data_IF_058776556971
#
_entry.id   IF_058776556971
#
_cell.length_a   1.000
_cell.length_b   1.000
_cell.length_c   1.000
_cell.angle_alpha   90.00
_cell.angle_beta   90.00
_cell.angle_gamma   90.00
#
_symmetry.space_group_name_H-M   'P 1'
#
loop_
_entity.id
_entity.type
_entity.pdbx_description
1 polymer ?
#
# COMPACT_ATOMS: atom_id res chain seq x y z
N UNK A 1 35.36 -31.82 15.13
CA UNK A 1 36.10 -30.86 14.87
C UNK A 1 36.35 -30.40 14.06
N UNK A 2 35.52 -29.33 13.62
CA UNK A 2 34.00 -28.54 14.25
C UNK A 2 33.73 -27.45 12.99
N UNK A 3 32.95 -27.64 13.02
CA UNK A 3 32.02 -25.98 12.30
C UNK A 3 31.86 -26.34 10.75
N UNK A 4 30.81 -27.22 10.23
CA UNK A 4 29.65 -26.77 8.88
C UNK A 4 29.13 -25.36 9.76
N UNK A 5 29.86 -24.13 9.47
CA UNK A 5 28.80 -23.04 9.91
C UNK A 5 27.18 -22.93 8.57
N UNK A 6 26.36 -23.65 9.44
CA UNK A 6 25.54 -23.29 9.09
C UNK A 6 24.68 -21.75 8.97
N UNK A 7 24.50 -21.51 7.51
CA UNK A 7 24.48 -20.49 7.13
C UNK A 7 22.68 -20.66 6.99
N UNK A 8 21.90 -20.58 8.05
CA UNK A 8 20.58 -20.48 8.37
C UNK A 8 20.21 -19.04 7.57
N UNK A 9 19.99 -19.31 5.89
CA UNK A 9 19.08 -18.51 4.53
C UNK A 9 17.86 -18.16 5.92
N UNK A 10 17.69 -16.79 6.58
CA UNK A 10 17.14 -16.37 7.00
C UNK A 10 16.15 -15.40 5.88
N UNK A 11 15.58 -16.25 4.71
CA UNK A 11 14.45 -15.69 4.17
C UNK A 11 13.53 -16.04 4.71
N UNK A 12 12.94 -15.07 5.32
CA UNK A 12 11.45 -15.44 6.07
C UNK A 12 10.51 -15.33 5.23
N UNK A 13 10.66 -15.54 3.96
CA UNK A 13 9.48 -15.01 2.61
C UNK A 13 8.69 -14.02 2.73
N UNK A 14 9.27 -13.08 3.66
CA UNK A 14 8.76 -11.68 4.04
C UNK A 14 8.83 -10.89 2.90
N UNK A 15 7.91 -10.47 2.05
CA UNK A 15 8.41 -9.52 0.89
C UNK A 15 7.53 -8.35 0.37
N UNK A 16 7.85 -7.20 0.34
CA UNK A 16 7.36 -6.12 -0.39
C UNK A 16 7.45 -5.30 -1.21
N UNK A 17 6.68 -5.72 -2.60
CA UNK A 17 6.87 -4.52 -3.57
C UNK A 17 6.45 -3.48 -3.54
N UNK A 18 6.69 -2.31 -3.59
CA UNK A 18 6.34 -0.74 -3.71
C UNK A 18 6.07 -0.11 -4.92
N UNK A 19 5.42 0.31 -5.63
CA UNK A 19 4.80 1.14 -6.82
C UNK A 19 4.56 2.53 -6.29
N UNK A 20 4.68 3.79 -7.13
CA UNK A 20 3.71 4.60 -6.45
C UNK A 20 2.09 4.38 -6.70
N UNK A 21 1.39 3.34 -7.03
CA UNK A 21 0.25 2.96 -7.58
C UNK A 21 -0.50 1.92 -7.17
N UNK A 22 0.17 0.89 -6.88
CA UNK A 22 0.44 -0.52 -6.03
C UNK A 22 1.21 -0.67 -4.71
N UNK A 23 0.64 -1.71 -3.77
CA UNK A 23 1.52 -2.24 -3.18
C UNK A 23 1.05 -3.91 -3.48
N UNK A 24 2.38 -4.72 -3.17
CA UNK A 24 2.19 -5.98 -2.98
C UNK A 24 2.99 -6.41 -1.99
N UNK A 25 2.33 -6.93 -0.53
CA UNK A 25 3.00 -7.61 0.24
C UNK A 25 2.45 -9.00 1.05
N UNK A 26 3.53 -9.70 1.14
CA UNK A 26 3.91 -10.97 1.82
C UNK A 26 3.88 -10.66 3.15
N UNK A 27 3.03 -11.33 4.26
CA UNK A 27 4.34 -11.39 5.44
C UNK A 27 2.88 -11.24 6.66
N UNK A 28 3.49 -11.13 7.86
CA UNK A 28 2.84 -10.73 9.19
C UNK A 28 1.72 -10.25 8.60
N UNK A 29 -0.09 -10.43 9.28
CA UNK A 29 -1.16 -9.54 8.82
C UNK A 29 -0.93 -9.02 10.74
N UNK A 30 -0.30 -9.33 11.42
CA UNK A 30 -0.39 -8.75 12.97
C UNK A 30 -1.48 -9.54 13.72
N UNK A 31 -1.82 -8.92 15.28
CA UNK A 31 -3.05 -9.47 15.69
C UNK A 31 -4.50 -8.99 15.12
N UNK A 32 -5.73 -9.21 14.62
CA UNK A 32 -6.66 -8.75 14.47
C UNK A 32 -6.95 -7.67 14.97
N UNK A 33 -7.24 -6.37 14.55
CA UNK A 33 -7.48 -4.89 14.60
C UNK A 33 -8.08 -4.58 13.29
N UNK A 34 -9.03 -3.55 13.84
CA UNK A 34 -9.95 -2.55 12.81
C UNK A 34 -8.77 -1.64 12.14
N UNK A 35 -8.87 -1.62 10.64
CA UNK A 35 -7.98 -0.99 9.79
C UNK A 35 -9.01 -0.73 8.80
N UNK A 36 -8.55 0.86 8.02
CA UNK A 36 -9.57 1.84 7.23
C UNK A 36 -8.55 2.03 6.19
N UNK A 37 -8.05 1.53 5.74
CA UNK A 37 -7.22 1.79 4.23
C UNK A 37 -7.83 2.64 3.41
N UNK A 38 -7.15 3.32 2.61
CA UNK A 38 -7.28 4.19 1.51
C UNK A 38 -7.79 3.90 0.44
N UNK A 39 -7.04 2.33 0.17
CA UNK A 39 -6.52 2.14 -1.03
C UNK A 39 -7.60 0.46 -1.48
N UNK A 40 -8.00 -0.07 -2.21
CA UNK A 40 -8.65 -1.07 -2.45
C UNK A 40 -7.33 -2.08 -2.11
N UNK A 41 -8.12 -3.23 -1.57
CA UNK A 41 -7.21 -4.46 -1.13
C UNK A 41 -7.67 -5.81 -1.29
N UNK A 42 -6.96 -6.52 -2.08
CA UNK A 42 -6.79 -7.78 -1.92
C UNK A 42 -6.19 -8.58 -0.87
N UNK A 43 -6.82 -9.29 -0.15
CA UNK A 43 -6.02 -10.76 0.39
C UNK A 43 -5.61 -11.94 0.03
N UNK A 44 -4.98 -12.39 0.42
CA UNK A 44 -4.66 -14.08 -0.19
C UNK A 44 -4.50 -14.64 0.63
N UNK A 45 -4.67 -15.83 1.68
CA UNK A 45 -4.29 -16.63 2.42
C UNK A 45 -3.03 -17.32 1.64
N UNK A 46 -1.51 -17.70 2.21
CA UNK A 46 -0.52 -18.42 1.40
C UNK A 46 -0.75 -19.76 1.97
N UNK A 47 -1.73 -20.32 3.65
CA UNK A 47 -2.00 -21.51 3.42
C UNK A 47 -2.93 -21.38 4.22
N UNK A 48 -3.89 -22.19 4.07
CA UNK A 48 -5.41 -22.33 5.04
C UNK A 48 -6.31 -21.08 4.85
N UNK A 49 -7.21 -20.45 5.80
CA UNK A 49 -7.70 -19.55 5.27
C UNK A 49 -7.43 -18.06 6.09
N UNK A 50 -8.49 -17.07 5.47
CA UNK A 50 -8.61 -16.00 6.20
C UNK A 50 -10.04 -15.44 6.59
N UNK A 51 -10.13 -14.93 7.48
CA UNK A 51 -11.28 -14.01 7.83
C UNK A 51 -11.25 -12.79 8.09
N UNK A 52 -12.40 -12.19 6.60
CA UNK A 52 -12.50 -10.84 7.09
C UNK A 52 -13.98 -10.49 7.62
N UNK A 53 -14.05 -9.33 8.49
CA UNK A 53 -15.15 -8.75 9.25
C UNK A 53 -15.05 -7.29 8.85
N UNK A 54 -16.54 -6.82 8.13
CA UNK A 54 -16.75 -5.54 7.45
C UNK A 54 -16.90 -4.61 8.16
N UNK A 55 -17.11 -3.34 8.64
CA UNK A 55 -18.18 -2.49 9.37
C UNK A 55 -19.29 -2.16 8.75
N UNK A 56 -20.09 -2.53 7.54
CA UNK A 56 -20.83 -2.83 7.07
C UNK A 56 -21.84 -4.26 7.41
N UNK A 57 -21.09 -5.13 8.14
CA UNK A 57 -21.62 -6.42 8.59
C UNK A 57 -21.50 -7.52 7.78
N UNK A 58 -21.03 -7.29 7.16
CA UNK A 58 -20.29 -8.48 5.57
C UNK A 58 -19.28 -9.43 6.40
N UNK A 59 -19.10 -10.47 6.78
CA UNK A 59 -18.19 -11.57 7.28
C UNK A 59 -18.08 -12.72 6.13
N UNK A 60 -16.73 -13.38 6.03
CA UNK A 60 -16.80 -14.09 5.29
C UNK A 60 -15.09 -15.16 5.52
N UNK A 61 -14.94 -16.08 5.23
CA UNK A 61 -14.38 -16.97 5.24
C UNK A 61 -13.71 -18.04 4.15
N UNK A 62 -12.15 -18.03 3.37
CA UNK A 62 -12.24 -18.32 2.68
C UNK A 62 -10.49 -17.99 2.01
N UNK A 63 -10.04 -18.61 1.19
CA UNK A 63 -8.67 -18.45 0.47
C UNK A 63 -8.37 -16.77 0.11
N UNK A 64 -9.45 -15.87 -0.54
CA UNK A 64 -9.64 -14.64 -0.99
C UNK A 64 -10.33 -13.71 -0.24
N UNK A 65 -9.95 -12.47 -0.31
CA UNK A 65 -10.72 -11.38 0.13
C UNK A 65 -10.71 -9.86 -0.11
N UNK A 66 -11.59 -9.46 -0.57
CA UNK A 66 -11.47 -7.99 -0.89
C UNK A 66 -11.90 -7.03 -0.16
N UNK A 67 -11.74 -5.66 -0.31
CA UNK A 67 -12.25 -4.35 0.52
C UNK A 67 -11.91 -3.45 -0.20
N UNK A 68 -12.81 -2.47 -0.16
CA UNK A 68 -13.30 -1.52 -1.16
C UNK A 68 -12.21 -0.10 -0.16
N UNK A 69 -11.61 1.10 -1.05
CA UNK A 69 -10.81 1.96 -0.40
C UNK A 69 -11.93 2.55 1.04
N UNK A 70 -11.50 2.69 1.89
CA UNK A 70 -12.14 3.67 3.36
C UNK A 70 -13.19 2.70 4.14
N UNK A 71 -13.23 1.40 3.52
CA UNK A 71 -13.84 0.24 4.03
C UNK A 71 -13.55 0.01 5.64
N UNK A 72 -13.92 0.22 6.48
CA UNK A 72 -13.77 -0.63 7.86
C UNK A 72 -13.73 -1.97 7.85
N UNK A 73 -12.64 -2.77 8.56
CA UNK A 73 -12.50 -3.89 8.57
C UNK A 73 -11.57 -4.57 9.64
N UNK A 74 -11.52 -5.81 9.59
CA UNK A 74 -10.53 -6.57 10.53
C UNK A 74 -10.35 -7.92 9.73
N UNK A 75 -9.29 -8.21 9.50
CA UNK A 75 -8.70 -9.54 8.50
C UNK A 75 -7.54 -10.05 9.61
N UNK A 76 -8.20 -11.56 9.44
CA UNK A 76 -6.78 -12.34 9.92
C UNK A 76 -6.53 -13.52 9.04
N UNK A 77 -5.57 -14.19 9.43
CA UNK A 77 -5.16 -15.24 8.46
C UNK A 77 -5.06 -16.54 9.36
N UNK A 78 -5.13 -18.26 9.47
CA UNK A 78 -5.07 -19.09 9.88
C UNK A 78 -3.38 -19.22 10.27
N UNK A 79 -2.60 -18.90 9.04
CA UNK A 79 -1.20 -19.26 8.88
C UNK A 79 -0.15 -17.93 9.59
N UNK A 80 -1.22 -17.18 10.07
CA UNK A 80 -0.30 -15.80 10.63
C UNK A 80 0.55 -14.62 9.71
N UNK A 81 0.27 -15.55 8.64
CA UNK A 81 0.96 -14.62 7.38
C UNK A 81 -0.45 -14.41 6.40
N UNK A 82 -0.07 -13.37 5.23
CA UNK A 82 -1.14 -13.22 4.12
C UNK A 82 -0.49 -12.40 2.86
N UNK A 83 -0.65 -12.57 2.06
CA UNK A 83 -0.76 -11.98 0.46
C UNK A 83 -1.81 -10.48 0.87
N UNK A 84 -1.32 -9.44 0.59
CA UNK A 84 -1.94 -8.09 0.55
C UNK A 84 -1.79 -7.16 -0.71
N UNK A 85 -2.24 -7.30 -1.53
CA UNK A 85 -2.13 -6.32 -2.63
C UNK A 85 -3.04 -5.24 -2.67
N UNK A 86 -2.36 -4.51 -2.78
CA UNK A 86 -3.67 -2.56 -2.65
C UNK A 86 -3.31 -2.22 -4.13
N UNK A 87 -4.35 -1.57 -4.57
CA UNK A 87 -4.56 -0.60 -5.75
C UNK A 87 -4.80 0.86 -5.16
N UNK A 88 -4.32 1.77 -5.59
CA UNK A 88 -4.62 3.46 -4.77
C UNK A 88 -5.47 3.67 -6.02
N UNK A 89 -6.60 4.16 -5.42
CA UNK A 89 -8.19 4.16 -6.47
C UNK A 89 -7.88 5.19 -7.28
N UNK A 90 -7.49 6.33 -7.19
CA UNK A 90 -7.03 7.68 -8.34
C UNK A 90 -6.74 7.30 -9.65
N UNK A 91 -6.00 5.59 -9.25
CA UNK A 91 -4.90 5.57 -10.70
C UNK A 91 -5.60 4.73 -11.39
N UNK A 92 -6.90 4.43 -11.45
CA UNK A 92 -8.06 4.01 -12.21
C UNK A 92 -9.36 4.49 -12.34
N UNK A 93 -9.74 4.63 -13.68
CA UNK A 93 -11.23 4.99 -13.42
C UNK A 93 -12.19 4.26 -12.74
N UNK A 94 -13.47 5.55 -12.68
CA UNK A 94 -14.56 5.09 -11.60
C UNK A 94 -15.03 3.61 -12.09
N UNK A 95 -15.65 3.05 -11.31
CA UNK A 95 -16.62 1.84 -11.75
C UNK A 95 -15.10 0.26 -12.01
N UNK A 96 -14.14 0.86 -12.17
CA UNK A 96 -12.82 -0.13 -12.23
C UNK A 96 -13.25 -0.84 -10.86
N UNK A 97 -12.89 -0.60 -9.56
CA UNK A 97 -12.16 -1.41 -8.79
C UNK A 97 -13.78 -2.33 -7.84
N UNK A 98 -14.78 -1.53 -8.49
CA UNK A 98 -16.00 -2.37 -8.26
C UNK A 98 -16.16 -3.47 -9.12
N UNK A 99 -15.95 -3.26 -11.08
CA UNK A 99 -15.54 -4.39 -11.64
C UNK A 99 -14.31 -5.72 -11.21
N UNK A 100 -13.06 -5.62 -10.80
CA UNK A 100 -12.01 -6.21 -9.81
C UNK A 100 -13.23 -6.81 -8.64
N UNK A 101 -13.33 -6.35 -7.99
CA UNK A 101 -14.07 -6.70 -6.65
C UNK A 101 -14.74 -8.14 -7.30
N UNK A 102 -16.35 -7.70 -8.44
CA UNK A 102 -17.15 -8.63 -8.86
C UNK A 102 -16.31 -9.92 -9.28
N UNK A 103 -15.41 -9.88 -10.11
CA UNK A 103 -14.71 -10.69 -10.61
C UNK A 103 -13.91 -11.59 -9.49
N UNK A 104 -13.02 -11.03 -8.81
CA UNK A 104 -12.44 -11.45 -7.67
C UNK A 104 -13.21 -12.58 -6.52
N UNK A 105 -14.44 -12.02 -6.81
CA UNK A 105 -15.72 -12.71 -5.72
C UNK A 105 -16.29 -13.45 -6.58
N UNK A 106 -16.43 -13.35 -7.77
CA UNK A 106 -17.30 -14.70 -8.36
C UNK A 106 -16.55 -15.84 -8.82
N UNK A 107 -17.23 -16.62 -9.94
CA UNK A 107 -16.71 -18.20 -9.72
C UNK A 107 -15.47 -18.46 -10.38
N UNK A 108 -14.41 -17.25 -10.43
CA UNK A 108 -13.02 -17.47 -10.74
C UNK A 108 -12.03 -17.16 -9.58
N UNK A 109 -12.79 -17.08 -8.31
CA UNK A 109 -12.19 -16.82 -7.06
C UNK A 109 -10.85 -17.33 -6.85
N UNK A 110 -10.80 -18.92 -6.98
CA UNK A 110 -9.83 -19.47 -6.45
C UNK A 110 -8.44 -19.06 -7.72
N UNK A 111 -9.04 -18.79 -9.14
CA UNK A 111 -7.89 -18.83 -9.73
C UNK A 111 -7.55 -17.77 -9.75
N UNK A 112 -7.99 -16.56 -8.93
CA UNK A 112 -7.57 -15.45 -9.05
C UNK A 112 -6.14 -15.40 -7.48
N UNK A 113 -6.80 -16.20 -6.57
CA UNK A 113 -6.14 -16.87 -5.42
C UNK A 113 -4.78 -17.47 -5.41
N UNK A 114 -4.18 -18.38 -6.52
CA UNK A 114 -3.69 -19.42 -7.29
C UNK A 114 -2.63 -18.24 -7.72
N UNK A 115 -3.11 -17.64 -8.87
CA UNK A 115 -2.52 -16.36 -9.23
C UNK A 115 -1.69 -15.28 -8.46
N UNK A 116 -2.30 -14.84 -7.56
CA UNK A 116 -1.84 -13.74 -6.60
C UNK A 116 -0.55 -14.79 -5.70
N UNK A 117 -0.88 -16.28 -5.34
CA UNK A 117 0.14 -16.67 -4.91
C UNK A 117 1.41 -16.94 -5.39
N UNK A 118 0.82 -17.03 -6.68
CA UNK A 118 2.09 -17.78 -8.13
C UNK A 118 2.90 -15.98 -8.29
N UNK A 119 2.52 -14.86 -7.94
CA UNK A 119 2.74 -13.89 -7.95
C UNK A 119 3.72 -13.92 -7.12
N UNK A 120 3.60 -14.08 -5.87
CA UNK A 120 4.61 -13.88 -4.90
C UNK A 120 5.78 -14.64 -4.95
N UNK A 121 5.67 -16.03 -5.67
CA UNK A 121 6.86 -17.10 -6.32
C UNK A 121 7.61 -15.88 -7.28
N UNK A 122 7.14 -15.69 -7.66
CA UNK A 122 7.91 -14.49 -9.05
C UNK A 122 8.68 -14.00 -8.52
N UNK A 123 7.89 -13.06 -7.32
CA UNK A 123 8.26 -12.12 -6.64
C UNK A 123 9.53 -12.62 -5.70
N UNK A 124 9.73 -13.68 -5.27
CA UNK A 124 10.76 -14.13 -4.55
C UNK A 124 12.18 -14.35 -5.67
N UNK A 125 12.19 -14.75 -7.27
CA UNK A 125 13.18 -14.75 -8.07
C UNK A 125 13.65 -13.28 -8.44
N UNK A 126 12.76 -12.35 -8.25
CA UNK A 126 13.67 -11.16 -9.22
C UNK A 126 14.53 -10.77 -7.99
N UNK A 127 15.73 -9.73 -8.82
CA UNK A 127 16.44 -9.03 -8.12
C UNK A 127 15.93 -7.36 -8.00
N UNK A 128 16.57 -6.97 -6.41
CA UNK A 128 16.10 -6.06 -5.97
C UNK A 128 16.28 -4.59 -7.03
N UNK A 129 16.80 -4.67 -8.33
CA UNK A 129 16.85 -3.53 -9.41
C UNK A 129 15.92 -3.76 -10.59
N UNK A 130 14.97 -5.03 -10.33
CA UNK A 130 14.01 -4.81 -11.77
C UNK A 130 12.97 -4.07 -11.08
N UNK A 131 12.63 -3.29 -11.85
CA UNK A 131 11.40 -2.22 -11.62
C UNK A 131 10.08 -3.14 -12.67
N UNK A 132 9.37 -3.18 -11.69
CA UNK A 132 7.87 -3.64 -12.32
C UNK A 132 7.11 -2.55 -12.27
N UNK A 133 6.52 -2.41 -13.50
CA UNK A 133 5.60 -1.27 -14.28
C UNK A 133 4.12 -1.90 -13.75
N UNK A 134 3.29 -0.85 -13.59
CA UNK A 134 1.45 -1.19 -13.28
C UNK A 134 1.26 -2.04 -14.48
N UNK A 135 1.93 -2.07 -15.02
CA UNK A 135 0.72 -3.38 -16.99
C UNK A 135 1.60 -4.84 -15.84
N UNK A 136 2.60 -5.06 -15.54
CA UNK A 136 2.96 -6.16 -15.54
C UNK A 136 2.53 -6.58 -13.81
N UNK A 137 2.75 -5.70 -12.98
CA UNK A 137 1.77 -5.95 -11.97
C UNK A 137 0.17 -6.98 -11.76
N UNK A 138 -0.30 -5.84 -12.60
CA UNK A 138 -1.60 -5.72 -12.82
C UNK A 138 -1.86 -7.14 -13.62
N UNK A 139 -1.21 -7.26 -14.80
CA UNK A 139 -1.18 -8.81 -15.40
C UNK A 139 -0.90 -9.94 -14.00
N UNK A 140 0.65 -9.81 -13.41
CA UNK A 140 0.84 -11.09 -12.60
C UNK A 140 -0.27 -11.36 -11.57
N UNK A 141 -0.87 -9.91 -11.20
CA UNK A 141 -2.23 -10.43 -10.07
C UNK A 141 -3.31 -10.71 -10.58
N UNK A 142 -3.72 -10.38 -11.64
CA UNK A 142 -5.29 -10.30 -12.00
C UNK A 142 -5.69 -10.68 -13.70
N UNK A 143 -3.98 -11.06 -14.45
CA UNK A 143 -4.50 -11.35 -15.70
C UNK A 143 -4.30 -10.35 -16.57
N UNK A 144 -4.56 -9.26 -16.42
CA UNK A 144 -4.85 -8.03 -17.85
C UNK A 144 -3.98 -6.85 -17.02
N UNK A 145 -3.68 -5.95 -17.42
CA UNK A 145 -3.62 -4.84 -16.95
C UNK A 145 -4.91 -3.87 -16.97
N UNK A 146 -5.00 -3.30 -15.66
CA UNK A 146 -5.79 -2.39 -15.23
C UNK A 146 -5.62 -0.95 -16.39
N UNK A 147 -6.94 -0.43 -16.73
CA UNK A 147 -6.78 0.61 -17.21
C UNK A 147 -6.58 1.35 -16.26
N UNK A 148 -5.19 2.45 -16.90
CA UNK A 148 -4.85 3.46 -16.16
C UNK A 148 -5.70 5.11 -16.51
N UNK A 149 -5.90 5.70 -15.54
CA UNK A 149 -6.55 6.84 -15.52
C UNK A 149 -5.78 7.76 -16.14
N UNK A 150 -6.05 8.59 -16.93
CA UNK A 150 -5.68 10.23 -17.19
C UNK A 150 -5.93 10.84 -16.79
N UNK A 151 -5.08 11.83 -15.97
CA UNK A 151 -5.20 12.80 -14.97
C UNK A 151 -4.88 14.15 -15.44
N UNK A 152 -5.67 15.27 -15.07
CA UNK A 152 -5.01 16.78 -15.06
C UNK A 152 -4.23 16.71 -14.87
N UNK A 153 -3.03 17.09 -15.98
CA UNK A 153 -1.74 17.57 -15.39
C UNK A 153 -1.16 18.55 -13.98
N UNK A 154 -2.61 19.45 -13.65
CA UNK A 154 -2.26 20.03 -12.07
C UNK A 154 -2.15 19.20 -10.95
N UNK A 155 -3.36 17.85 -11.40
CA UNK A 155 -3.26 17.51 -10.26
C UNK A 155 -2.28 16.16 -9.95
N UNK A 156 -1.71 15.93 -11.40
CA UNK A 156 -0.53 14.61 -11.21
C UNK A 156 0.13 15.48 -10.65
N UNK A 157 0.62 17.03 -10.68
CA UNK A 157 1.88 17.57 -10.46
C UNK A 157 1.47 17.43 -8.45
N UNK A 158 0.46 18.09 -7.92
CA UNK A 158 -0.34 18.04 -6.82
C UNK A 158 -0.11 16.45 -5.89
N UNK A 159 -0.23 15.33 -6.87
CA UNK A 159 -0.19 13.96 -6.24
C UNK A 159 0.83 13.47 -5.91
N UNK A 160 1.84 14.05 -7.22
CA UNK A 160 3.45 14.12 -6.84
C UNK A 160 4.42 14.90 -5.92
N UNK A 161 3.90 15.69 -5.22
CA UNK A 161 4.22 16.82 -4.53
C UNK A 161 3.89 16.20 -3.02
N UNK A 162 2.71 15.38 -3.02
CA UNK A 162 2.14 14.83 -1.79
C UNK A 162 3.18 13.69 -1.72
N UNK A 163 3.18 13.35 -2.72
CA UNK A 163 4.19 11.61 -2.68
C UNK A 163 5.81 11.71 -2.60
N UNK A 164 6.29 12.89 -2.20
CA UNK A 164 7.61 13.78 -2.00
C UNK A 164 7.85 13.24 -0.21
N UNK A 165 8.70 12.88 -0.08
CA UNK A 165 9.88 12.80 1.71
C UNK A 165 10.17 14.11 1.77
N UNK A 166 9.62 15.26 1.56
CA UNK A 166 10.00 16.44 1.89
C UNK A 166 9.97 17.21 3.44
N UNK A 167 9.74 16.53 4.35
CA UNK A 167 9.14 16.98 5.86
C UNK A 167 8.37 17.97 5.65
N UNK A 168 8.19 19.25 4.91
CA UNK A 168 7.02 19.99 4.66
C UNK A 168 5.45 19.78 4.46
N UNK A 169 4.88 20.16 4.96
CA UNK A 169 3.51 19.80 4.49
C UNK A 169 2.82 20.68 3.49
N UNK A 170 2.09 19.70 2.80
CA UNK A 170 1.75 19.69 1.34
C UNK A 170 0.45 20.32 1.71
N UNK A 171 0.14 21.52 1.28
CA UNK A 171 -1.34 22.29 1.42
C UNK A 171 -2.06 22.41 0.20
N UNK A 172 -3.62 22.38 0.02
CA UNK A 172 -4.38 22.89 -0.81
C UNK A 172 -3.91 24.52 -1.39
N UNK A 173 -3.38 25.10 -0.62
CA UNK A 173 -3.05 26.69 -0.82
C UNK A 173 -1.88 26.53 -1.84
N UNK A 174 -1.17 25.63 -1.41
CA UNK A 174 0.38 25.41 -1.84
C UNK A 174 -0.55 25.17 -3.43
N UNK A 175 -0.72 23.92 -3.49
CA UNK A 175 -0.71 23.26 -4.99
C UNK A 175 -2.19 24.07 -5.55
N UNK A 176 -2.95 24.65 -5.02
CA UNK A 176 -3.53 25.84 -6.07
C UNK A 176 -3.00 26.94 -6.35
N UNK A 177 -1.82 27.60 -5.62
CA UNK A 177 -0.85 28.46 -6.23
C UNK A 177 -0.09 27.87 -7.40
N UNK A 178 0.17 26.99 -6.82
CA UNK A 178 0.96 25.87 -8.23
C UNK A 178 0.10 25.55 -9.67
N UNK A 179 -1.48 25.20 -9.22
CA UNK A 179 -2.15 24.54 -10.38
C UNK A 179 -2.56 26.26 -11.14
N UNK A 180 -1.98 27.61 -10.41
CA UNK A 180 -2.90 29.30 -10.73
C UNK A 180 -4.36 29.06 -10.56
N UNK A 181 -4.64 28.11 -9.55
CA UNK A 181 -6.41 28.21 -9.55
C UNK A 181 -6.07 28.85 -7.75
N UNK A 182 -7.66 29.31 -7.44
CA UNK A 182 -8.05 29.21 -6.24
C UNK A 182 -8.04 28.54 -5.49
N UNK A 183 -8.11 27.90 -4.12
CA UNK A 183 -8.05 27.08 -2.98
C UNK A 183 -9.38 25.88 -3.45
N UNK A 184 -10.68 26.85 -3.79
CA UNK A 184 -11.60 26.18 -3.89
C UNK A 184 -12.17 25.55 -4.91
N UNK A 185 -11.18 26.10 -6.41
CA UNK A 185 -11.73 25.21 -7.66
C UNK A 185 -10.50 24.39 -7.41
N UNK A 186 -9.18 24.07 -6.96
CA UNK A 186 -8.07 23.02 -6.61
C UNK A 186 -8.82 22.34 -6.10
N UNK A 187 -9.21 21.98 -4.97
CA UNK A 187 -9.97 21.38 -4.48
C UNK A 187 -11.42 20.34 -5.21
N UNK A 188 -12.04 21.64 -5.83
CA UNK A 188 -12.96 20.95 -6.88
C UNK A 188 -12.30 20.05 -7.94
N UNK A 189 -11.69 20.98 -8.73
CA UNK A 189 -10.49 20.00 -9.77
C UNK A 189 -9.97 18.56 -9.38
N UNK A 190 -9.34 18.25 -8.16
CA UNK A 190 -8.89 17.47 -7.59
C UNK A 190 -9.61 16.42 -7.08
N UNK A 191 -11.14 16.80 -6.86
CA UNK A 191 -11.74 15.63 -6.07
C UNK A 191 -12.75 14.95 -7.39
N UNK A 192 -12.82 16.04 -8.48
CA UNK A 192 -13.46 15.52 -9.94
C UNK A 192 -12.57 14.39 -10.23
N UNK A 193 -11.33 14.74 -10.14
CA UNK A 193 -10.69 14.11 -10.92
C UNK A 193 -9.60 12.77 -10.27
N UNK A 194 -9.22 12.61 -9.13
CA UNK A 194 -9.35 11.32 -8.45
C UNK A 194 -10.42 10.61 -7.23
N UNK A 195 -11.80 11.56 -7.65
CA UNK A 195 -12.98 10.93 -6.75
C UNK A 195 -12.44 11.11 -5.13
N UNK A 196 -11.77 11.84 -4.87
CA UNK A 196 -11.50 11.67 -3.65
C UNK A 196 -11.26 12.77 -2.84
N UNK A 197 -11.68 13.46 -1.66
CA UNK A 197 -11.12 14.70 -0.82
C UNK A 197 -9.62 14.83 -0.80
N UNK A 198 -9.15 16.01 -0.93
CA UNK A 198 -7.36 16.06 -1.22
C UNK A 198 -6.64 15.87 0.39
N UNK A 199 -8.12 16.46 1.15
CA UNK A 199 -7.52 15.89 2.71
C UNK A 199 -7.58 14.19 3.00
N UNK A 200 -8.42 13.71 2.50
CA UNK A 200 -8.25 12.70 3.01
C UNK A 200 -7.10 11.43 1.83
N UNK A 201 -7.02 11.81 0.59
CA UNK A 201 -5.95 11.39 -0.27
C UNK A 201 -4.60 11.80 0.42
N UNK A 202 -4.27 13.42 0.91
CA UNK A 202 -2.97 13.26 1.47
C UNK A 202 -2.84 12.64 3.03
N UNK A 203 -4.18 12.28 3.36
CA UNK A 203 -3.80 11.64 4.88
C UNK A 203 -3.59 10.12 4.53
N UNK A 204 -3.76 9.34 3.77
CA UNK A 204 -3.73 8.03 3.12
C UNK A 204 -2.12 8.12 2.59
N UNK A 205 -1.51 8.98 1.64
CA UNK A 205 -0.57 8.84 1.33
C UNK A 205 0.51 8.74 2.36
N UNK A 206 0.33 9.75 2.93
CA UNK A 206 1.41 9.88 4.19
C UNK A 206 1.69 8.88 5.22
N UNK A 207 0.51 8.01 5.59
CA UNK A 207 0.15 6.71 5.97
C UNK A 207 1.18 5.83 5.44
N UNK A 208 0.69 5.69 3.99
CA UNK A 208 1.82 4.72 3.18
C UNK A 208 2.95 5.11 2.89
N UNK A 209 3.63 5.96 3.48
CA UNK A 209 5.27 6.93 3.40
C UNK A 209 5.64 5.49 4.12
N UNK A 210 4.97 5.48 5.14
CA UNK A 210 5.72 4.43 6.65
C UNK A 210 6.11 3.17 5.66
N UNK A 211 5.27 2.30 4.93
CA UNK A 211 5.92 1.28 4.43
C UNK A 211 7.10 1.76 3.56
N UNK A 212 8.03 2.51 3.19
CA UNK A 212 8.84 2.54 2.81
C UNK A 212 10.20 2.41 3.61
N UNK A 213 10.07 2.58 4.85
CA UNK A 213 10.69 2.81 5.84
C UNK A 213 10.80 1.28 7.03
N UNK A 214 9.75 0.57 6.82
CA UNK A 214 9.19 -0.47 7.68
C UNK A 214 10.17 -1.81 8.22
N UNK A 215 11.62 -1.86 7.40
CA UNK A 215 12.59 -2.54 7.48
C UNK A 215 13.79 -2.15 8.29
N UNK A 216 13.71 -0.88 8.62
CA UNK A 216 15.00 0.60 8.85
C UNK A 216 14.77 0.00 10.30
N UNK A 217 16.08 0.00 11.04
CA UNK A 217 16.13 0.44 12.37
C UNK A 217 16.11 1.58 12.90
N UNK A 218 14.90 2.47 12.90
CA UNK A 218 15.06 4.23 12.42
C UNK A 218 14.12 4.72 13.82
N UNK A 219 14.58 5.84 14.09
CA UNK A 219 13.77 6.38 15.72
C UNK A 219 12.15 7.00 14.75
N UNK A 220 10.88 6.53 15.41
CA UNK A 220 9.97 6.50 14.73
C UNK A 220 9.83 7.93 15.16
N UNK A 221 10.12 8.80 15.66
CA UNK A 221 9.88 10.29 16.09
C UNK A 221 10.70 11.40 15.16
N UNK A 222 11.47 10.91 14.50
CA UNK A 222 12.30 11.59 13.58
C UNK A 222 11.69 11.32 12.10
N UNK A 223 11.33 9.81 11.99
CA UNK A 223 10.35 9.39 10.66
C UNK A 223 9.20 10.09 10.65
N UNK A 224 8.15 10.14 12.01
CA UNK A 224 7.10 10.83 11.77
C UNK A 224 7.14 12.53 11.20
N UNK A 225 7.85 12.76 11.62
CA UNK A 225 8.18 14.70 11.05
C UNK A 225 8.94 14.46 9.65
N UNK A 226 9.76 13.36 9.11
CA UNK A 226 10.00 13.23 7.69
C UNK A 226 8.84 12.68 6.50
N UNK A 227 7.88 12.14 6.98
CA UNK A 227 6.97 11.83 6.23
C UNK A 227 5.36 12.82 6.80
N UNK A 228 6.05 13.81 7.14
CA UNK A 228 5.40 14.96 7.39
C UNK A 228 4.14 14.94 8.27
N UNK A 229 4.22 14.07 9.52
CA UNK A 229 3.54 14.66 11.13
C UNK A 229 4.03 15.43 11.65
N UNK A 230 3.06 16.50 12.69
CA UNK A 230 3.71 17.06 13.26
C UNK A 230 3.94 16.30 14.40
N UNK A 231 4.23 15.27 14.62
CA UNK A 231 4.29 14.50 15.97
C UNK A 231 3.82 12.91 16.36
N UNK A 232 4.55 12.36 16.97
CA UNK A 232 4.48 11.17 17.61
C UNK A 232 3.19 10.47 17.66
N UNK A 233 2.27 11.60 18.39
CA UNK A 233 0.53 11.01 18.49
C UNK A 233 -0.03 11.06 17.47
N UNK A 234 0.15 12.26 16.68
CA UNK A 234 -0.39 12.10 15.63
C UNK A 234 -0.06 11.10 14.51
N UNK A 235 1.14 10.67 14.19
CA UNK A 235 1.61 9.97 13.38
C UNK A 235 1.24 8.51 13.74
N UNK A 236 0.94 7.99 15.36
CA UNK A 236 0.96 7.01 15.85
C UNK A 236 -1.02 6.91 15.56
N UNK A 237 -1.88 7.87 15.60
CA UNK A 237 -3.18 7.75 15.38
C UNK A 237 -3.40 7.47 14.41
N UNK A 238 -2.64 8.33 13.14
CA UNK A 238 -3.12 8.06 11.81
C UNK A 238 -2.46 6.70 11.58
N UNK A 239 -1.52 5.91 11.76
CA UNK A 239 -0.88 4.60 11.33
C UNK A 239 -2.00 3.68 11.54
N UNK A 240 -2.39 3.86 13.19
CA UNK A 240 -3.15 2.70 13.94
C UNK A 240 -4.60 2.83 13.14
N UNK A 241 -5.07 4.29 12.98
CA UNK A 241 -6.18 4.26 11.83
C UNK A 241 -6.33 3.61 10.23
N UNK A 242 -5.39 3.32 9.57
CA UNK A 242 -5.33 3.08 8.11
C UNK A 242 -4.59 1.20 8.30
N UNK A 243 -4.11 1.11 9.26
CA UNK A 243 -3.25 -0.41 9.22
C UNK A 243 -3.94 -1.44 10.47
N UNK A 244 -4.82 -0.52 10.95
CA UNK A 244 -5.10 -1.26 12.79
C UNK A 244 -3.78 -1.30 13.48
N UNK A 245 -2.48 -1.16 13.11
CA UNK A 245 -1.35 -1.58 14.09
C UNK A 245 -0.67 -0.48 14.47
N UNK A 246 -0.24 -0.08 15.70
CA UNK A 246 0.74 0.97 16.21
C UNK A 246 2.38 0.86 15.03
N UNK A 247 3.04 1.82 14.70
CA UNK A 247 3.85 2.33 14.12
C UNK A 247 5.21 1.04 14.45
N UNK A 248 5.01 1.24 16.00
CA UNK A 248 6.38 0.05 16.64
C UNK A 248 5.92 -1.48 16.12
N UNK A 249 4.74 -1.51 16.09
CA UNK A 249 4.42 -3.29 15.91
C UNK A 249 4.55 -3.28 14.04
N UNK A 250 4.61 -2.71 13.52
CA UNK A 250 4.65 -3.17 12.19
C UNK A 250 6.10 -2.98 11.80
N UNK A 251 6.98 -2.05 12.21
CA UNK A 251 8.21 -2.15 12.57
C UNK A 251 8.62 -3.32 13.07
N UNK A 252 8.69 -3.90 14.11
CA UNK A 252 8.65 -5.15 15.02
C UNK A 252 8.49 -6.49 14.06
N UNK A 253 7.30 -6.32 13.23
CA UNK A 253 6.87 -7.53 12.45
C UNK A 253 7.72 -7.61 10.95
N UNK A 254 8.45 -6.20 10.53
CA UNK A 254 8.66 -6.30 9.48
C UNK A 254 10.01 -6.24 9.13
N UNK A 255 11.35 -6.35 10.64
CA UNK A 255 12.73 -6.50 10.36
C UNK A 255 13.27 -7.08 9.28
N UNK A 256 12.26 -8.69 8.95
CA UNK A 256 12.89 -9.50 7.89
C UNK A 256 12.06 -9.58 6.80
N UNK A 257 11.65 -7.96 6.44
CA UNK A 257 10.91 -8.19 5.18
C UNK A 257 11.85 -7.21 3.85
N UNK A 258 11.95 -8.10 3.00
CA UNK A 258 12.22 -7.47 1.77
C UNK A 258 11.29 -7.06 1.06
N UNK A 259 12.03 -5.05 1.09
CA UNK A 259 11.38 -4.29 0.20
C UNK A 259 11.87 -3.61 -0.76
N UNK A 260 11.15 -4.25 -2.00
CA UNK A 260 11.49 -3.81 -3.48
C UNK A 260 11.16 -2.07 -3.89
N UNK A 261 11.58 -1.36 -4.68
CA UNK A 261 11.45 0.16 -5.02
C UNK A 261 11.13 -0.16 -6.42
N UNK A 262 10.12 0.04 -6.96
CA UNK A 262 9.81 -0.20 -8.54
C UNK A 262 9.81 1.69 -8.83
N UNK A 263 11.20 2.17 -9.62
CA UNK A 263 11.00 3.37 -10.29
C UNK A 263 11.29 4.91 -9.30
N UNK A 264 11.67 4.22 -8.35
CA UNK A 264 12.39 6.07 -8.08
C UNK A 264 13.63 5.90 -8.50
N UNK A 265 14.01 7.38 -9.11
CA UNK A 265 15.26 7.61 -9.45
C UNK A 265 15.20 7.96 -7.77
N UNK A 266 16.57 7.61 -6.73
CA UNK A 266 16.89 7.98 -5.96
C UNK A 266 17.84 8.67 -5.97
N UNK A 267 16.82 10.45 -6.52
CA UNK A 267 18.08 11.41 -6.06
C UNK A 267 19.08 11.20 -4.99
N UNK A 268 20.46 10.64 -5.25
CA UNK A 268 21.25 10.75 -4.37
C UNK A 268 21.36 12.20 -3.62
N UNK A 269 21.75 12.01 -1.83
CA UNK A 269 22.19 13.25 -1.09
C UNK A 269 23.35 13.72 -2.00
N UNK A 270 23.24 15.33 -2.69
CA UNK A 270 24.50 16.05 -2.69
C UNK A 270 25.10 16.41 -1.73
N UNK A 271 25.61 15.50 -0.93
CA UNK A 271 26.58 15.95 -0.12
C UNK A 271 27.40 17.43 -0.22
N UNK A 272 27.17 18.75 -0.32
CA UNK A 272 27.97 20.00 -0.15
C UNK A 272 28.71 20.01 0.95
#
# INVERSE_FOLDING_TARGET
MDAIVDVESHDSGHRMLITPERVFYAGLLGRPRERCPGAFHVYVAIRDGLHLSTSDGQQGHGELAVTMPNLRHTITSEYRSAICVAIEPESVPDGTLEAVARRLQGPDCALFASRIRAAYARLAEMQYRDAISNVEFDTMCFGDALPQRVLDPRVVRAISRIGQFSGEPVTAAGCAADASLSPSRFLHLFKEETGISFRSFRAWKRARHLLHFANQDINLAHLAQDIGYPDSTHFSHSIRRFYGLKPRAIFSGSRDLAIYHAGQVVSEPVLT
#
